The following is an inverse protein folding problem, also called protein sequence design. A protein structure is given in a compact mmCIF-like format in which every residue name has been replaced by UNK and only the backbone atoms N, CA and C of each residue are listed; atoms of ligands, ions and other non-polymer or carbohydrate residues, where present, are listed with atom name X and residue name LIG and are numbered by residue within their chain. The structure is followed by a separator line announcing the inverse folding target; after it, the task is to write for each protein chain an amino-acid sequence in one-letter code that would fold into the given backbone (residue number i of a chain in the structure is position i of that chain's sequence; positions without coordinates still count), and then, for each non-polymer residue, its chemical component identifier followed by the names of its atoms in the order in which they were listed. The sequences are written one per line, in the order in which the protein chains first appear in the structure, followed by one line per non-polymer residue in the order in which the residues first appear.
data_IF_277533183447
#
_entry.id   IF_277533183447
#
_cell.length_a   1.000
_cell.length_b   1.000
_cell.length_c   1.000
_cell.angle_alpha   90.00
_cell.angle_beta   90.00
_cell.angle_gamma   90.00
#
_symmetry.space_group_name_H-M   'P 1'
#
loop_
_entity.id
_entity.type
_entity.pdbx_description
1 polymer ?
#
# COMPACT_ATOMS: atom_id res chain seq x y z
N UNK A 1 -12.10 26.10 -5.01
CA UNK A 1 -11.88 24.95 -5.11
C UNK A 1 -10.43 24.54 -5.40
N UNK A 2 -9.36 24.24 -4.83
CA UNK A 2 -8.52 23.60 -5.35
C UNK A 2 -8.70 21.98 -6.82
N UNK A 3 -8.32 22.14 -7.47
CA UNK A 3 -8.35 21.26 -8.53
C UNK A 3 -8.17 19.38 -8.13
N UNK A 4 -8.90 18.51 -7.72
CA UNK A 4 -8.83 17.48 -7.18
C UNK A 4 -7.27 16.78 -8.12
N UNK A 5 -6.48 16.13 -6.92
CA UNK A 5 -5.15 15.64 -7.20
C UNK A 5 -5.17 14.84 -9.03
N UNK A 6 -4.66 14.64 -9.96
CA UNK A 6 -4.87 13.76 -10.76
C UNK A 6 -4.07 12.55 -10.68
N UNK A 7 -4.81 11.46 -9.74
CA UNK A 7 -3.75 10.19 -9.32
C UNK A 7 -3.70 9.27 -10.31
N UNK A 8 -4.39 9.30 -11.69
CA UNK A 8 -4.06 8.97 -12.63
C UNK A 8 -2.25 9.24 -13.22
N UNK A 9 -2.16 9.86 -13.19
CA UNK A 9 -0.60 9.97 -13.81
C UNK A 9 0.27 9.50 -13.06
N UNK A 10 -0.01 8.91 -11.85
CA UNK A 10 1.31 8.18 -11.03
C UNK A 10 1.39 6.55 -11.01
N UNK A 11 0.11 6.46 -11.93
CA UNK A 11 -0.44 4.73 -12.26
C UNK A 11 0.57 4.64 -13.59
N UNK A 12 1.20 3.24 -12.87
CA UNK A 12 1.87 2.49 -14.37
C UNK A 12 1.28 1.64 -14.62
N UNK A 13 0.64 2.02 -16.72
CA UNK A 13 -0.24 1.27 -17.31
C UNK A 13 0.38 -0.33 -17.41
N UNK A 14 -0.80 -1.54 -17.09
CA UNK A 14 -0.66 -2.44 -18.01
C UNK A 14 0.36 -2.83 -19.05
N UNK A 15 1.53 -3.91 -18.75
CA UNK A 15 2.25 -4.03 -19.95
C UNK A 15 3.25 -2.63 -20.46
N UNK A 16 3.10 -1.70 -19.45
CA UNK A 16 4.14 -0.44 -19.63
C UNK A 16 5.46 -0.86 -18.66
N UNK A 17 6.57 -0.82 -19.97
CA UNK A 17 8.18 -0.99 -19.40
C UNK A 17 8.69 0.13 -18.57
N UNK A 18 9.23 -0.04 -17.62
CA UNK A 18 9.30 0.91 -16.59
C UNK A 18 10.89 1.53 -16.24
N UNK A 19 11.43 2.56 -16.14
CA UNK A 19 12.56 2.97 -15.33
C UNK A 19 12.69 3.65 -14.47
N UNK A 20 12.44 3.68 -13.66
CA UNK A 20 12.19 4.46 -12.24
C UNK A 20 13.19 5.96 -12.75
N UNK A 21 14.34 5.96 -12.86
CA UNK A 21 15.16 7.24 -13.05
C UNK A 21 14.72 7.97 -14.02
N UNK A 22 14.08 7.77 -14.97
CA UNK A 22 13.57 8.42 -15.99
C UNK A 22 12.00 8.52 -16.04
N UNK A 23 11.25 7.85 -15.94
CA UNK A 23 9.61 7.77 -15.95
C UNK A 23 8.70 8.81 -14.77
N UNK A 24 9.87 8.27 -13.71
CA UNK A 24 9.11 8.85 -12.03
C UNK A 24 10.19 10.14 -11.28
N UNK A 25 10.04 11.46 -11.93
CA UNK A 25 10.18 12.10 -10.55
C UNK A 25 10.14 12.24 -9.27
N UNK A 26 10.71 11.53 -8.50
CA UNK A 26 10.87 11.64 -6.86
C UNK A 26 10.16 12.85 -5.97
N UNK A 27 11.03 14.29 -6.79
CA UNK A 27 10.64 15.52 -6.17
C UNK A 27 9.32 16.02 -7.10
N UNK A 28 8.65 15.34 -7.86
CA UNK A 28 7.30 15.72 -8.60
C UNK A 28 6.08 16.21 -7.45
N UNK A 29 5.37 17.24 -7.70
CA UNK A 29 4.27 17.99 -6.83
C UNK A 29 3.64 18.27 -7.83
N UNK A 30 3.06 17.54 -8.90
CA UNK A 30 1.88 18.09 -9.35
C UNK A 30 1.49 19.40 -9.34
N UNK A 31 2.87 19.84 -9.49
CA UNK A 31 2.16 21.77 -9.50
C UNK A 31 1.96 22.44 -7.89
N UNK A 32 2.01 21.57 -7.12
CA UNK A 32 1.75 21.79 -5.54
C UNK A 32 2.76 22.95 -5.19
N UNK A 33 3.04 24.03 -5.18
CA UNK A 33 4.18 24.77 -4.34
C UNK A 33 3.87 24.98 -2.55
N UNK A 34 2.60 24.61 -2.25
CA UNK A 34 2.20 24.86 -0.66
C UNK A 34 1.90 23.90 -0.05
N UNK A 35 3.27 23.08 1.03
CA UNK A 35 2.63 22.67 2.02
C UNK A 35 1.20 22.62 2.74
N UNK A 36 1.17 24.16 3.33
CA UNK A 36 -0.36 24.53 3.85
C UNK A 36 -1.16 24.45 3.01
N UNK A 37 -1.23 24.37 1.52
CA UNK A 37 -2.52 23.87 1.23
C UNK A 37 -2.46 22.53 1.03
N UNK A 38 -1.53 22.03 0.65
CA UNK A 38 -1.53 20.19 0.61
C UNK A 38 -1.76 20.01 2.25
N UNK A 39 -1.97 20.50 3.18
CA UNK A 39 -2.09 19.94 4.48
C UNK A 39 -3.90 20.27 4.43
N UNK A 40 -4.53 21.19 4.09
CA UNK A 40 -6.15 21.36 3.99
C UNK A 40 -6.36 20.01 2.84
N UNK A 41 -6.09 19.80 1.99
CA UNK A 41 -7.00 18.94 0.82
C UNK A 41 -5.98 17.52 1.85
N UNK A 42 -5.23 17.44 2.18
CA UNK A 42 -5.04 16.06 2.80
C UNK A 42 -6.57 15.90 4.40
N UNK A 43 -6.62 17.24 4.58
CA UNK A 43 -7.47 17.13 5.76
C UNK A 43 -9.04 16.69 5.35
N UNK A 44 -9.20 17.17 4.21
CA UNK A 44 -10.05 17.32 3.99
C UNK A 44 -10.77 15.52 2.91
N UNK A 45 -9.26 14.96 2.39
CA UNK A 45 -9.23 13.75 2.01
C UNK A 45 -9.49 12.60 3.13
N UNK A 46 -8.75 12.82 3.93
CA UNK A 46 -8.86 12.11 5.01
C UNK A 46 -10.21 11.84 5.33
N UNK A 47 -10.70 13.03 5.71
CA UNK A 47 -12.38 13.17 5.86
C UNK A 47 -13.00 12.30 5.28
N UNK A 48 -12.94 12.22 3.77
CA UNK A 48 -13.80 11.36 3.04
C UNK A 48 -13.34 9.88 3.25
N UNK A 49 -12.35 9.82 3.56
CA UNK A 49 -11.73 8.47 3.38
C UNK A 49 -11.87 7.96 4.41
N UNK A 50 -12.84 8.47 5.75
CA UNK A 50 -13.48 8.21 6.86
C UNK A 50 -14.72 7.53 6.59
N UNK A 51 -15.80 8.47 5.47
CA UNK A 51 -16.86 8.32 5.37
C UNK A 51 -17.13 7.63 4.17
N UNK A 52 -15.97 6.95 3.63
CA UNK A 52 -16.34 5.74 2.76
C UNK A 52 -15.73 4.64 3.54
N UNK A 53 -14.92 4.77 4.05
CA UNK A 53 -14.61 3.45 5.07
C UNK A 53 -15.55 2.76 5.50
N UNK A 54 -16.34 3.65 6.40
CA UNK A 54 -17.78 3.73 7.41
C UNK A 54 -18.69 3.09 6.38
N UNK A 55 -19.25 3.55 4.72
CA UNK A 55 -19.62 2.79 4.21
C UNK A 55 -19.84 1.32 4.04
N UNK A 56 -18.06 1.06 3.72
CA UNK A 56 -17.61 -0.40 3.35
C UNK A 56 -17.85 -1.00 4.42
N UNK A 57 -17.58 -0.82 5.47
CA UNK A 57 -17.73 -1.40 6.74
C UNK A 57 -18.72 -2.02 7.04
N UNK A 58 -19.94 -0.71 6.84
CA UNK A 58 -21.93 -1.13 7.32
C UNK A 58 -21.98 -2.55 5.74
N UNK A 59 -21.58 -1.98 4.65
CA UNK A 59 -21.88 -2.51 3.66
C UNK A 59 -21.48 -3.99 3.98
N UNK A 60 -20.19 -4.50 4.23
CA UNK A 60 -19.51 -5.74 4.38
C UNK A 60 -20.08 -6.79 3.00
N UNK A 61 -19.67 -6.06 2.02
CA UNK A 61 -19.21 -6.85 0.95
C UNK A 61 -18.14 -6.69 0.23
N UNK A 62 -17.51 -5.32 0.19
CA UNK A 62 -16.00 -5.64 -0.74
C UNK A 62 -15.23 -5.33 0.57
N UNK A 63 -13.59 -5.58 0.23
CA UNK A 63 -12.51 -5.70 1.33
C UNK A 63 -11.44 -4.51 0.39
N UNK A 64 -10.62 -3.25 0.45
CA UNK A 64 -9.75 -3.29 0.25
C UNK A 64 -8.10 -3.46 0.69
N UNK A 65 -7.46 -3.69 -0.01
CA UNK A 65 -6.20 -4.48 0.38
C UNK A 65 -4.91 -3.41 -0.02
N UNK A 66 -4.24 -2.42 0.72
CA UNK A 66 -3.61 -1.34 0.19
C UNK A 66 -2.24 -2.28 0.56
N UNK A 67 -1.09 -2.13 -0.80
CA UNK A 67 0.23 -2.21 -0.22
C UNK A 67 0.96 -1.09 -0.70
N UNK A 68 2.10 -1.19 0.37
CA UNK A 68 3.27 -0.47 0.65
C UNK A 68 4.42 -1.20 -0.09
N UNK A 69 5.49 -0.84 -0.81
CA UNK A 69 6.74 -0.97 -1.04
C UNK A 69 7.78 0.12 -1.18
N UNK A 70 8.57 -0.10 -0.71
CA UNK A 70 9.98 1.34 -1.13
C UNK A 70 10.78 0.94 -0.29
N UNK A 71 12.04 1.48 -0.92
CA UNK A 71 13.22 1.85 0.01
C UNK A 71 13.52 1.94 1.25
N UNK A 72 14.16 1.71 2.31
CA UNK A 72 14.39 1.66 3.50
C UNK A 72 14.24 3.42 3.52
N UNK A 73 13.89 4.14 4.70
CA UNK A 73 13.86 5.56 4.85
C UNK A 73 12.98 6.32 4.09
N UNK A 74 11.92 6.04 2.79
CA UNK A 74 10.80 6.20 2.01
C UNK A 74 9.92 6.80 2.71
N UNK A 75 9.82 6.64 3.91
CA UNK A 75 8.77 6.83 4.74
C UNK A 75 7.00 6.23 4.41
N UNK A 76 6.95 5.04 4.55
CA UNK A 76 5.61 4.18 4.17
C UNK A 76 5.19 4.46 5.73
N UNK A 77 5.60 4.53 7.09
CA UNK A 77 5.26 4.15 8.61
C UNK A 77 4.52 5.37 8.88
N UNK A 78 5.53 6.78 8.08
CA UNK A 78 4.85 7.90 8.31
C UNK A 78 3.08 8.07 7.17
N UNK A 79 3.10 7.84 6.12
CA UNK A 79 2.17 7.65 5.21
C UNK A 79 1.12 7.10 5.53
N UNK A 80 1.31 5.62 5.84
CA UNK A 80 -0.16 5.09 6.89
C UNK A 80 -0.29 5.92 7.81
N UNK A 81 0.45 6.51 9.19
CA UNK A 81 -0.03 6.93 9.97
C UNK A 81 -0.91 7.87 9.94
N UNK A 82 -0.35 8.80 8.70
CA UNK A 82 -1.17 10.20 8.82
C UNK A 82 -2.97 9.98 7.86
N UNK A 83 -2.56 8.81 6.98
CA UNK A 83 -3.71 8.63 5.58
C UNK A 83 -4.67 7.71 6.71
N UNK A 84 -3.94 7.52 7.57
CA UNK A 84 -5.33 6.34 8.20
C UNK A 84 -5.67 6.97 9.98
N UNK A 85 -5.21 8.09 9.58
CA UNK A 85 -5.20 9.21 11.54
C UNK A 85 -7.15 9.60 11.31
N UNK A 86 -7.96 9.55 10.54
CA UNK A 86 -9.33 9.73 10.58
C UNK A 86 -10.38 8.77 10.56
N UNK A 87 -10.12 7.49 10.21
CA UNK A 87 -10.33 6.76 9.93
C UNK A 87 -10.77 5.56 11.09
N UNK A 88 -11.91 5.06 11.23
CA UNK A 88 -12.32 3.73 12.46
C UNK A 88 -11.55 2.52 12.56
N UNK A 89 -10.06 2.62 13.98
CA UNK A 89 -9.69 1.89 13.58
C UNK A 89 -9.96 -0.18 13.62
N UNK A 90 -11.18 -0.10 13.77
CA UNK A 90 -12.05 -1.39 13.83
C UNK A 90 -12.10 -1.58 12.61
N UNK A 91 -12.19 -0.54 11.54
CA UNK A 91 -12.29 -1.11 9.79
C UNK A 91 -10.95 -1.17 8.99
N UNK A 92 -10.17 -0.99 9.80
CA UNK A 92 -8.13 -0.96 9.27
C UNK A 92 -7.49 -1.72 10.26
N UNK A 93 -7.04 -2.81 8.92
CA UNK A 93 -5.90 -3.72 9.84
C UNK A 93 -4.62 -3.40 9.32
N UNK A 94 -3.44 -2.89 9.87
CA UNK A 94 -2.06 -2.89 9.90
C UNK A 94 -1.47 -4.03 9.67
N UNK A 95 -0.36 -4.49 8.83
CA UNK A 95 0.33 -5.70 8.91
C UNK A 95 1.71 -5.61 8.15
N UNK A 96 2.68 -5.19 9.52
CA UNK A 96 4.43 -5.18 9.02
C UNK A 96 4.94 -6.73 8.71
N UNK A 97 5.48 -6.61 7.31
CA UNK A 97 5.92 -7.71 7.49
C UNK A 97 7.59 -7.99 7.09
N UNK A 98 8.13 -8.30 8.23
CA UNK A 98 9.61 -8.77 8.58
C UNK A 98 10.24 -9.70 8.01
N UNK A 99 10.83 -10.25 8.05
CA UNK A 99 12.11 -10.92 7.76
C UNK A 99 10.79 -12.43 8.04
N UNK A 100 10.90 -13.34 7.47
CA UNK A 100 10.09 -14.68 7.81
C UNK A 100 10.60 -15.23 8.78
N UNK A 101 9.72 -15.74 9.42
CA UNK A 101 9.71 -16.53 11.00
C UNK A 101 10.14 -17.93 10.44
N UNK A 102 10.50 -19.18 11.24
CA UNK A 102 11.17 -20.36 10.76
C UNK A 102 9.73 -21.23 10.58
N UNK A 103 8.40 -20.68 10.61
CA UNK A 103 6.81 -21.43 10.66
C UNK A 103 6.71 -20.79 9.24
N UNK A 104 6.84 -19.60 8.56
CA UNK A 104 6.49 -18.95 7.49
C UNK A 104 7.68 -19.20 6.51
N UNK A 105 8.83 -19.77 6.81
CA UNK A 105 9.39 -20.22 6.04
C UNK A 105 9.63 -21.42 5.41
N UNK A 106 8.60 -22.71 6.06
CA UNK A 106 8.30 -23.97 6.27
C UNK A 106 6.96 -24.09 4.99
N UNK A 107 6.36 -22.19 5.21
CA UNK A 107 4.97 -22.08 4.04
C UNK A 107 5.65 -21.88 2.70
N UNK A 108 4.50 -21.90 1.72
CA UNK A 108 5.09 -21.17 0.69
C UNK A 108 5.01 -19.39 0.60
N UNK A 109 5.44 -18.92 -0.36
CA UNK A 109 5.72 -17.17 0.18
C UNK A 109 4.67 -16.07 0.28
N UNK A 110 3.32 -16.53 -0.48
CA UNK A 110 2.09 -16.04 0.41
C UNK A 110 1.59 -16.58 1.10
N UNK A 111 1.61 -17.37 2.08
CA UNK A 111 0.91 -17.86 2.65
C UNK A 111 0.85 -16.78 4.00
N UNK A 112 1.65 -16.62 4.76
CA UNK A 112 1.75 -15.11 5.68
C UNK A 112 1.17 -14.25 5.35
N UNK A 113 1.07 -13.73 3.96
CA UNK A 113 0.43 -12.58 3.00
C UNK A 113 -1.45 -13.19 3.48
N UNK A 114 -1.30 -14.66 3.04
CA UNK A 114 -3.26 -15.15 2.93
C UNK A 114 -3.62 -15.01 4.43
N UNK A 115 -3.26 -15.07 5.21
CA UNK A 115 -3.44 -15.08 6.66
C UNK A 115 -3.43 -13.74 7.30
N UNK A 116 -3.40 -12.51 6.42
CA UNK A 116 -3.39 -11.20 7.15
C UNK A 116 -4.18 -10.53 6.07
N UNK A 117 -4.83 -11.42 5.13
CA UNK A 117 -5.64 -10.47 4.05
C UNK A 117 -7.05 -10.17 5.21
N UNK A 118 -7.63 -8.84 5.02
CA UNK A 118 -8.75 -7.79 5.16
C UNK A 118 -9.91 -9.24 4.98
N UNK A 119 -10.74 -9.33 5.79
CA UNK A 119 -12.32 -9.52 5.99
C UNK A 119 -13.00 -8.34 5.24
N UNK A 120 -14.30 -8.85 4.94
CA UNK A 120 -14.89 -8.03 4.09
C UNK A 120 -15.08 -6.54 4.57
N UNK A 121 -15.77 -5.54 4.47
CA UNK A 121 -16.10 -4.30 5.20
C UNK A 121 -14.53 -4.32 5.62
N UNK A 122 -13.74 -4.49 5.23
CA UNK A 122 -12.07 -3.73 6.47
C UNK A 122 -11.10 -3.36 4.85
N UNK A 123 -10.41 -2.55 5.56
CA UNK A 123 -9.01 -1.67 4.99
C UNK A 123 -7.95 -2.65 5.33
N UNK A 124 -7.03 -3.52 4.51
CA UNK A 124 -6.20 -4.07 4.98
C UNK A 124 -4.89 -3.49 4.90
N UNK A 125 -3.89 -2.97 5.33
CA UNK A 125 -2.90 -2.21 4.84
C UNK A 125 -1.33 -3.34 4.93
N UNK A 126 -0.38 -3.45 4.00
CA UNK A 126 0.60 -4.07 3.82
C UNK A 126 1.76 -3.33 3.81
N UNK A 127 2.63 -3.30 5.13
CA UNK A 127 3.71 -2.72 4.81
C UNK A 127 4.54 -3.50 4.76
N UNK A 128 4.96 -3.79 3.51
CA UNK A 128 5.77 -4.65 2.80
C UNK A 128 4.93 -5.54 2.72
N UNK A 129 5.20 -6.39 1.37
CA UNK A 129 3.77 -7.60 1.25
C UNK A 129 5.34 -8.78 0.74
N UNK A 130 4.66 -9.63 -0.11
CA UNK A 130 4.58 -10.81 -0.80
C UNK A 130 5.89 -10.41 -2.06
N UNK A 131 5.33 -8.94 -2.50
CA UNK A 131 6.69 -8.64 -3.14
C UNK A 131 8.17 -8.45 -2.67
N UNK A 132 8.77 -8.56 -1.80
CA UNK A 132 9.57 -8.76 -1.18
C UNK A 132 10.64 -10.02 -1.88
N UNK A 133 9.96 -11.05 -2.03
CA UNK A 133 9.92 -12.05 -3.01
C UNK A 133 10.45 -11.84 -4.66
N UNK A 134 10.32 -10.60 -4.72
CA UNK A 134 10.69 -10.07 -6.73
C UNK A 134 11.60 -9.09 -6.21
N UNK A 135 12.14 -8.58 -4.58
CA UNK A 135 13.04 -7.73 -4.68
C UNK A 135 14.02 -8.00 -3.86
N UNK A 136 14.15 -8.19 -2.57
CA UNK A 136 15.40 -8.74 -1.73
C UNK A 136 15.98 -9.80 -2.06
N UNK A 137 15.00 -10.75 -2.26
CA UNK A 137 15.54 -12.23 -3.37
C UNK A 137 16.42 -12.04 -4.76
N UNK A 138 16.13 -10.63 -4.99
CA UNK A 138 16.88 -10.80 -6.40
C UNK A 138 18.02 -9.83 -6.28
N UNK A 139 18.19 -9.30 -5.22
CA UNK A 139 19.17 -7.93 -4.83
C UNK A 139 20.10 -8.95 -3.93
N UNK A 140 19.85 -10.05 -3.05
CA UNK A 140 20.11 -10.99 -2.29
C UNK A 140 20.13 -12.05 -2.80
N UNK A 141 20.68 -13.07 -3.59
CA UNK A 141 20.42 -14.19 -4.12
C UNK A 141 20.62 -15.39 -3.41
N UNK A 142 21.47 -14.99 -2.54
CA UNK A 142 21.95 -16.19 -1.40
C UNK A 142 20.48 -16.36 -0.44
N UNK A 143 19.07 -14.92 -0.35
CA UNK A 143 18.13 -15.95 0.46
C UNK A 143 17.22 -16.78 -0.21
N UNK A 144 17.24 -16.54 -2.05
CA UNK A 144 16.85 -17.63 -2.64
C UNK A 144 17.33 -18.92 -2.40
N UNK A 145 18.75 -19.26 -2.45
CA UNK A 145 19.18 -20.21 -2.71
C UNK A 145 18.69 -20.71 -0.85
N UNK A 146 18.82 -20.14 -0.39
CA UNK A 146 18.62 -20.34 1.41
C UNK A 146 16.96 -20.62 1.81
N UNK A 147 15.79 -20.54 0.55
CA UNK A 147 14.73 -20.76 0.74
C UNK A 147 14.00 -22.34 0.78
N UNK A 148 13.58 -22.92 1.44
CA UNK A 148 13.06 -24.71 1.07
C UNK A 148 12.50 -25.30 -0.26
N UNK A 149 12.79 -24.57 -1.12
CA UNK A 149 11.87 -24.94 -2.20
C UNK A 149 12.84 -26.16 -3.33
N UNK A 150 12.25 -26.60 -4.14
CA UNK A 150 12.69 -27.93 -5.15
C UNK A 150 13.75 -26.94 -5.93
N UNK A 151 14.52 -27.46 -5.77
CA UNK A 151 16.11 -27.42 -6.83
C UNK A 151 16.22 -26.61 -8.18
N UNK A 152 15.06 -26.98 -9.12
CA UNK A 152 14.08 -26.62 -9.94
C UNK A 152 13.58 -25.50 -9.92
N UNK A 153 12.53 -25.31 -8.87
CA UNK A 153 11.98 -24.29 -8.77
C UNK A 153 12.58 -22.78 -8.60
N UNK A 154 13.89 -23.12 -7.97
CA UNK A 154 15.06 -21.33 -8.15
C UNK A 154 16.28 -21.29 -9.42
N UNK A 155 15.51 -22.16 -10.10
CA UNK A 155 16.27 -21.93 -11.31
C UNK A 155 16.17 -20.93 -12.08
N UNK A 156 16.55 -21.22 -13.57
CA UNK A 156 16.05 -20.24 -14.96
C UNK A 156 14.47 -19.96 -15.04
N UNK A 157 14.22 -18.55 -14.90
CA UNK A 157 12.80 -18.09 -14.91
C UNK A 157 11.82 -17.79 -13.69
N UNK A 158 12.70 -18.10 -12.57
CA UNK A 158 11.86 -18.15 -11.17
C UNK A 158 11.21 -16.32 -11.28
N UNK A 159 11.77 -15.64 -11.56
CA UNK A 159 11.74 -14.17 -11.55
C UNK A 159 10.10 -14.41 -12.65
N UNK A 160 10.17 -14.81 -13.49
CA UNK A 160 8.86 -14.65 -14.75
C UNK A 160 7.50 -15.11 -13.91
N UNK A 161 8.08 -16.52 -13.02
CA UNK A 161 6.86 -17.10 -12.53
C UNK A 161 6.52 -16.59 -11.81
N UNK A 162 7.40 -16.16 -10.03
CA UNK A 162 7.07 -15.39 -9.16
C UNK A 162 5.77 -14.08 -9.35
N UNK A 163 6.13 -13.59 -10.64
CA UNK A 163 5.49 -12.12 -11.52
C UNK A 163 4.10 -12.86 -11.80
N UNK A 164 4.01 -13.81 -12.42
CA UNK A 164 3.03 -14.97 -12.71
C UNK A 164 2.22 -14.83 -12.05
N UNK A 165 2.35 -15.58 -11.17
CA UNK A 165 2.21 -15.66 -9.47
C UNK A 165 1.05 -14.96 -8.38
N UNK A 166 2.29 -14.05 -8.59
CA UNK A 166 1.41 -13.00 -7.76
C UNK A 166 0.55 -12.03 -8.61
N UNK A 167 0.37 -11.73 -10.32
CA UNK A 167 -0.74 -11.78 -10.91
C UNK A 167 -1.88 -12.31 -10.97
N UNK A 168 -1.75 -13.93 -11.03
CA UNK A 168 -3.31 -14.57 -11.01
C UNK A 168 -3.56 -14.69 -9.51
N UNK A 169 -2.54 -14.52 -8.46
CA UNK A 169 -3.14 -14.36 -6.68
C UNK A 169 -4.13 -13.30 -7.00
N UNK A 170 -3.29 -11.95 -6.92
CA UNK A 170 -3.85 -10.50 -7.24
C UNK A 170 -5.20 -10.89 -7.96
N UNK A 171 -5.42 -11.71 -9.33
CA UNK A 171 -6.89 -11.30 -9.93
C UNK A 171 -7.66 -12.14 -9.16
N UNK A 172 -7.40 -13.63 -8.22
CA UNK A 172 -8.39 -14.15 -8.08
C UNK A 172 -8.52 -13.09 -6.45
N UNK A 173 -8.08 -12.60 -5.44
CA UNK A 173 -8.51 -11.16 -4.59
C UNK A 173 -9.47 -10.53 -5.60
N UNK A 174 -9.11 -9.91 -6.52
CA UNK A 174 -10.01 -8.80 -7.09
C UNK A 174 -11.02 -9.78 -7.86
N UNK A 175 -11.14 -10.81 -8.05
CA UNK A 175 -12.67 -11.58 -8.55
C UNK A 175 -13.31 -11.92 -7.40
N UNK A 176 -12.64 -12.10 -6.37
CA UNK A 176 -13.70 -12.63 -5.25
C UNK A 176 -13.86 -11.03 -4.08
N UNK A 177 -14.01 -9.83 -4.77
CA UNK A 177 -14.62 -8.62 -3.86
C UNK A 177 -13.25 -8.08 -3.09
N UNK A 178 -11.88 -8.36 -3.00
CA UNK A 178 -10.68 -7.91 -2.78
C UNK A 178 -10.31 -6.79 -3.66
N UNK A 179 -10.64 -5.27 -3.55
CA UNK A 179 -9.86 -4.40 -4.41
C UNK A 179 -8.28 -4.18 -3.28
N UNK A 180 -7.32 -4.66 -5.07
CA UNK A 180 -5.91 -4.13 -4.52
C UNK A 180 -5.35 -2.89 -4.96
N UNK A 181 -4.86 -2.13 -4.14
CA UNK A 181 -3.85 -0.80 -4.19
C UNK A 181 -2.54 -0.99 -4.01
N UNK A 182 -1.85 -0.90 -5.24
CA UNK A 182 -0.73 -1.01 -4.69
C UNK A 182 0.27 0.20 -4.94
N UNK A 183 1.47 1.04 -3.81
CA UNK A 183 2.26 2.18 -3.89
C UNK A 183 2.88 1.88 -3.86
N UNK A 184 4.34 2.15 -4.84
CA UNK A 184 5.69 2.01 -4.71
C UNK A 184 6.10 3.77 -4.05
N UNK A 185 6.57 3.93 -3.00
CA UNK A 185 7.24 5.29 -2.56
C UNK A 185 8.07 5.63 -3.53
N UNK A 186 8.51 6.37 -4.26
CA UNK A 186 9.35 6.85 -4.85
C UNK A 186 10.72 7.62 -4.54
N UNK A 187 11.60 7.69 -3.46
CA UNK A 187 12.47 8.50 -2.82
C UNK A 187 13.59 8.34 -3.50
N UNK A 188 14.09 9.75 -3.61
CA UNK A 188 15.79 10.06 -4.35
C UNK A 188 16.20 9.80 -3.12
N UNK A 189 17.79 9.27 -4.07
CA UNK A 189 18.65 8.39 -2.84
C UNK A 189 19.68 9.74 -2.34
N UNK A 190 19.37 11.22 -2.42
CA UNK A 190 19.79 12.17 -1.58
C UNK A 190 18.87 11.89 -0.70
N UNK A 191 17.45 12.09 -0.75
CA UNK A 191 16.62 12.64 0.46
C UNK A 191 16.54 11.20 1.18
N UNK A 192 16.91 10.07 0.71
CA UNK A 192 17.12 9.17 1.43
C UNK A 192 18.11 9.10 2.66
N UNK A 193 19.40 9.85 1.70
CA UNK A 193 20.30 9.86 2.88
C UNK A 193 20.14 10.81 4.22
N UNK A 194 19.80 12.28 3.64
CA UNK A 194 18.45 13.20 4.68
C UNK A 194 18.73 12.27 5.63
N UNK A 195 17.27 11.35 5.21
CA UNK A 195 16.95 10.90 6.40
C UNK A 195 17.38 9.68 7.48
N UNK A 196 18.72 9.26 6.58
CA UNK A 196 18.89 8.15 7.94
C UNK A 196 19.72 9.13 8.58
N UNK A 197 20.49 10.76 8.01
CA UNK A 197 21.11 11.18 9.16
C UNK A 197 20.36 11.93 10.01
N UNK A 198 18.89 12.17 9.63
CA UNK A 198 18.33 13.01 10.53
C UNK A 198 18.14 11.70 11.66
N UNK A 199 18.06 10.34 11.66
CA UNK A 199 17.88 9.23 12.13
C UNK A 199 18.71 8.71 13.50
N UNK A 200 19.91 9.57 12.73
CA UNK A 200 21.22 9.70 13.63
C UNK A 200 21.61 10.67 14.44
N UNK A 201 20.83 12.10 13.80
CA UNK A 201 21.11 12.93 15.18
C UNK A 201 20.05 13.35 15.45
N UNK A 202 18.73 12.90 15.70
CA UNK A 202 18.25 13.82 16.33
C UNK A 202 17.48 12.30 17.15
N UNK A 203 17.66 12.34 18.73
CA UNK A 203 17.40 11.54 19.74
C UNK A 203 15.91 11.06 19.72
N UNK A 204 15.29 11.64 19.62
CA UNK A 204 14.03 11.19 19.77
C UNK A 204 13.66 10.26 18.13
N UNK A 205 14.61 10.13 17.21
CA UNK A 205 14.39 9.05 15.97
C UNK A 205 15.37 7.79 16.18
N UNK A 206 16.75 7.91 16.81
CA UNK A 206 17.72 6.97 16.94
C UNK A 206 16.77 5.37 16.60
N UNK A 207 15.96 5.19 17.78
CA UNK A 207 15.27 4.09 18.04
C UNK A 207 14.89 3.01 16.46
N UNK A 208 14.92 3.73 15.54
CA UNK A 208 14.83 3.47 13.74
C UNK A 208 15.76 3.32 13.14
N UNK A 209 17.23 3.48 13.63
CA UNK A 209 18.63 3.58 13.29
C UNK A 209 18.86 1.96 13.27
N UNK A 210 19.06 1.67 11.80
CA UNK A 210 19.29 0.63 11.67
C UNK A 210 21.14 0.34 10.80
N UNK A 211 22.31 0.09 10.92
CA UNK A 211 23.04 -0.06 10.07
C UNK A 211 22.82 -0.81 9.11
N UNK A 212 22.18 -1.96 9.27
CA UNK A 212 22.08 -2.93 8.26
C UNK A 212 21.42 -1.73 7.33
N UNK A 213 20.24 -1.08 7.39
CA UNK A 213 19.99 -0.15 6.18
C UNK A 213 20.65 0.57 5.35
N UNK A 214 21.84 1.15 6.08
CA UNK A 214 22.37 1.49 6.01
C UNK A 214 23.58 0.78 4.46
N UNK A 215 24.22 0.43 5.12
CA UNK A 215 24.65 -0.92 4.49
C UNK A 215 24.08 -1.39 3.08
N UNK A 216 22.50 -0.96 3.27
CA UNK A 216 21.56 -1.67 1.66
C UNK A 216 21.82 -0.55 0.75
N UNK A 217 22.27 0.39 1.10
CA UNK A 217 22.13 1.92 -0.08
C UNK A 217 23.35 1.35 -0.89
N UNK A 218 24.35 0.90 -0.79
CA UNK A 218 25.17 0.13 -1.72
C UNK A 218 24.65 -0.57 -2.77
N UNK A 219 23.35 -1.21 -2.40
CA UNK A 219 22.80 -2.13 -3.44
C UNK A 219 22.08 -1.21 -4.27
N UNK A 220 21.90 0.02 -4.21
CA UNK A 220 20.73 1.44 -4.99
C UNK A 220 20.10 0.71 -6.20
N UNK A 221 21.23 0.80 -7.49
CA UNK A 221 20.98 0.31 -8.28
C UNK A 221 20.37 -0.96 -8.50
N UNK A 222 20.88 -1.77 -7.83
CA UNK A 222 20.30 -2.92 -7.91
C UNK A 222 18.66 -2.93 -7.54
N UNK A 223 18.40 -2.20 -6.64
CA UNK A 223 17.17 -2.07 -6.66
C UNK A 223 16.36 -1.42 -7.32
N UNK A 224 16.80 -0.09 -7.68
CA UNK A 224 16.54 0.24 -8.53
C UNK A 224 15.94 -0.98 -10.28
N UNK A 225 16.49 -1.42 -10.32
CA UNK A 225 16.47 -2.54 -11.71
C UNK A 225 15.16 -3.49 -11.30
N UNK A 226 15.21 -3.97 -9.58
CA UNK A 226 14.66 -4.67 -9.66
C UNK A 226 12.75 -4.12 -9.22
N UNK A 227 13.13 -2.57 -8.83
CA UNK A 227 11.76 -2.41 -8.56
C UNK A 227 10.89 -1.83 -10.58
N UNK A 228 12.09 -1.46 -11.12
CA UNK A 228 11.27 -1.74 -12.39
C UNK A 228 11.46 -2.37 -13.23
N UNK A 229 11.74 -3.60 -13.12
CA UNK A 229 11.33 -5.03 -13.72
C UNK A 229 9.59 -5.63 -12.16
N UNK A 230 9.93 -5.17 -11.08
CA UNK A 230 8.73 -5.42 -10.66
C UNK A 230 7.59 -4.61 -11.27
N UNK A 231 7.47 -3.28 -10.97
CA UNK A 231 6.61 -2.78 -11.80
C UNK A 231 6.09 -3.18 -12.91
N UNK A 232 6.54 -3.32 -14.00
CA UNK A 232 6.62 -3.26 -15.49
C UNK A 232 6.04 -4.88 -15.39
N UNK A 233 6.04 -5.94 -14.65
CA UNK A 233 5.57 -7.14 -14.75
C UNK A 233 4.30 -7.11 -13.96
N UNK A 234 3.89 -6.35 -13.08
CA UNK A 234 3.03 -6.59 -12.10
C UNK A 234 2.07 -5.82 -11.76
N UNK A 235 2.00 -3.96 -13.01
CA UNK A 235 0.97 -3.69 -13.01
C UNK A 235 -0.32 -4.12 -13.98
N UNK A 236 -1.19 -4.15 -13.48
CA UNK A 236 -2.11 -5.03 -14.38
C UNK A 236 -3.78 -4.49 -14.19
N UNK A 237 -4.52 -4.05 -15.29
CA UNK A 237 -5.63 -3.34 -15.20
C UNK A 237 -6.86 -3.50 -13.84
N UNK A 238 -6.49 -4.25 -13.19
CA UNK A 238 -7.30 -4.71 -12.24
C UNK A 238 -6.55 -4.45 -11.09
N UNK A 239 -5.06 -4.21 -10.86
CA UNK A 239 -4.56 -4.15 -9.21
C UNK A 239 -3.06 -2.96 -10.29
N UNK A 240 -3.51 -1.86 -10.46
CA UNK A 240 -2.01 -1.20 -11.61
C UNK A 240 -1.14 -0.70 -9.66
N UNK A 241 -0.29 -0.13 -10.05
CA UNK A 241 0.80 0.03 -9.72
C UNK A 241 0.47 1.32 -9.45
N UNK A 242 1.12 2.45 -8.61
CA UNK A 242 1.18 3.47 -8.30
C UNK A 242 2.66 4.24 -7.77
N UNK A 243 3.17 4.60 -8.97
CA UNK A 243 4.93 5.05 -8.41
C UNK A 243 4.45 6.75 -7.94
N UNK A 244 4.44 7.08 -6.33
CA UNK A 244 4.45 8.09 -5.37
C UNK A 244 5.60 8.51 -5.08
N UNK A 245 5.65 10.02 -5.76
CA UNK A 245 6.83 10.61 -5.58
C UNK A 245 7.00 10.33 -3.68
N UNK A 246 7.80 10.81 -3.37
CA UNK A 246 8.56 10.64 -2.27
C UNK A 246 9.60 11.40 -1.22
N UNK A 247 10.11 12.58 -1.92
CA UNK A 247 11.08 13.14 -1.49
C UNK A 247 9.99 14.38 -0.82
N UNK A 248 8.97 14.66 -0.25
CA UNK A 248 8.04 15.90 -0.21
C UNK A 248 6.76 15.11 0.56
N UNK A 249 7.14 14.77 1.92
CA UNK A 249 6.32 13.66 2.36
C UNK A 249 4.89 14.27 2.82
N UNK A 250 4.37 15.85 2.67
CA UNK A 250 3.26 16.27 2.94
C UNK A 250 2.74 15.54 1.25
N UNK A 251 3.15 15.67 -0.06
CA UNK A 251 2.58 15.06 -1.27
C UNK A 251 2.22 14.24 -1.17
N UNK A 252 3.33 12.94 -0.69
CA UNK A 252 2.92 11.35 -0.47
C UNK A 252 1.96 11.66 0.28
N UNK A 253 1.60 11.98 1.36
CA UNK A 253 0.47 11.58 1.88
C UNK A 253 -0.87 12.10 1.06
N UNK A 254 -0.76 13.26 0.61
CA UNK A 254 -1.91 13.46 0.21
C UNK A 254 -2.24 12.46 -1.03
N UNK A 255 -1.31 12.36 -2.12
CA UNK A 255 -1.36 11.21 -2.98
C UNK A 255 -2.13 9.95 -3.08
N UNK A 256 -1.27 9.76 -1.69
CA UNK A 256 -1.72 8.35 -1.16
C UNK A 256 -3.05 8.16 -0.75
N UNK A 257 -3.68 9.41 -0.06
CA UNK A 257 -4.93 9.77 0.55
C UNK A 257 -5.84 9.38 -0.69
N UNK A 258 -5.54 10.57 -1.42
CA UNK A 258 -6.07 10.99 -2.79
C UNK A 258 -6.44 9.26 -3.75
N UNK A 259 -5.19 8.78 -4.15
CA UNK A 259 -5.39 7.46 -4.69
C UNK A 259 -6.86 6.19 -3.91
N UNK A 260 -6.41 6.53 -2.44
CA UNK A 260 -7.55 5.39 -2.12
C UNK A 260 -8.97 5.22 -2.01
N UNK A 261 -9.12 7.15 -1.96
CA UNK A 261 -10.31 7.35 -2.00
C UNK A 261 -10.81 7.47 -3.26
N UNK A 262 -9.92 7.65 -4.21
CA UNK A 262 -10.65 7.23 -6.19
C UNK A 262 -10.85 6.23 -5.80
N UNK A 263 -10.05 4.90 -5.61
CA UNK A 263 -10.39 3.42 -5.37
C UNK A 263 -11.45 3.62 -4.55
N UNK A 264 -12.24 3.65 -3.44
CA UNK A 264 -13.20 3.47 -2.53
C UNK A 264 -14.30 4.29 -3.30
N UNK A 265 -13.96 5.23 -4.13
CA UNK A 265 -15.43 5.68 -5.10
C UNK A 265 -15.80 5.19 -5.93
N UNK A 266 -14.67 4.38 -7.13
CA UNK A 266 -15.13 3.48 -7.63
C UNK A 266 -15.88 2.19 -7.38
N UNK A 267 -15.65 1.64 -6.04
CA UNK A 267 -16.29 0.72 -5.53
C UNK A 267 -17.88 0.99 -4.73
N UNK A 268 -18.01 2.68 -4.34
CA UNK A 268 -19.25 3.10 -4.21
C UNK A 268 -19.92 2.25 -3.16
N UNK A 269 -19.31 1.97 -2.17
CA UNK A 269 -19.63 1.76 -1.03
C UNK A 269 -20.97 2.30 -0.58
N UNK A 270 -21.82 2.15 -0.11
CA UNK A 270 -23.18 2.82 0.25
C UNK A 270 -23.54 1.73 1.88
N UNK A 271 -24.53 2.30 2.68
CA UNK A 271 -25.45 2.11 3.89
C UNK A 271 -26.20 1.17 3.38
N UNK A 272 -26.48 -0.18 4.04
CA UNK A 272 -27.64 -1.15 3.69
C UNK A 272 -28.91 -0.23 3.45
N UNK A 273 -29.66 -0.50 2.69
CA UNK A 273 -30.85 -0.41 2.72
C UNK A 273 -32.13 -0.90 3.96
N UNK A 274 -32.52 -0.34 4.43
CA UNK A 274 -33.33 -1.19 5.77
C UNK A 274 -34.85 -1.45 4.92
N UNK A 275 -35.10 -2.94 5.15
CA UNK A 275 -36.18 -3.44 4.30
C UNK A 275 -38.00 -2.55 5.27
N UNK A 276 -38.80 -3.11 4.80
CA UNK A 276 -40.03 -2.15 5.44
C UNK A 276 -40.35 -2.95 7.26
N UNK A 277 -40.13 -4.25 6.87
CA UNK A 277 -40.13 -5.04 8.26
C UNK A 277 -39.25 -4.37 9.22
N UNK A 278 -38.21 -3.82 8.41
CA UNK A 278 -37.07 -3.44 9.91
C UNK A 278 -37.43 -2.15 10.17
N UNK A 279 -37.56 -1.36 9.44
CA UNK A 279 -38.58 0.22 9.76
C UNK A 279 -40.03 -0.16 10.75
N UNK A 280 -40.48 -0.53 10.31
CA UNK A 280 -41.25 -1.09 11.14
C UNK A 280 -41.20 -1.42 12.54
N UNK A 281 -40.33 -2.66 13.22
CA UNK A 281 -39.34 -2.42 14.23
C UNK A 281 -38.36 -1.79 14.90
N UNK A 282 -38.04 -0.71 13.62
CA UNK A 282 -37.89 0.40 14.17
C UNK A 282 -38.65 1.91 15.11
N UNK A 283 -39.45 1.36 14.12
CA UNK A 283 -40.67 2.36 14.93
C UNK A 283 -41.43 1.99 15.99
N UNK A 284 -41.61 0.57 16.30
CA UNK A 284 -42.12 -0.04 17.59
C UNK A 284 -41.01 0.58 18.71
N UNK A 285 -39.96 0.13 18.45
CA UNK A 285 -38.44 0.20 19.25
C UNK A 285 -38.37 1.59 19.78
N UNK A 286 -38.43 2.45 18.86
CA UNK A 286 -38.72 4.11 19.25
C UNK A 286 -39.81 4.65 20.30
N UNK A 287 -41.37 3.96 20.16
CA UNK A 287 -42.42 4.32 21.16
C UNK A 287 -42.09 3.71 22.20
N UNK A 288 -41.45 2.64 22.23
CA UNK A 288 -40.92 1.42 23.87
C UNK A 288 -40.39 2.75 24.39
N UNK A 289 -39.06 3.31 23.80
CA UNK A 289 -37.68 3.87 24.15
C UNK A 289 -38.38 5.44 25.05
N UNK A 290 -39.52 5.70 23.87
CA UNK A 290 -40.51 7.13 24.62
C UNK A 290 -40.74 7.26 25.79
N UNK A 291 -41.47 5.93 25.93
CA UNK A 291 -42.47 5.68 26.65
C UNK A 291 -41.52 4.77 28.64
N UNK A 292 -40.42 4.53 28.29
CA UNK A 292 -39.00 4.66 29.17
C UNK A 292 -39.00 6.18 30.10
#
# INVERSE_FOLDING_TARGET
MSPELNVTRFQVAAGQRVELSKDFDPQDTDGLDSKKQAAGDLQRTVEQLADFQERLYAQNVHAVLVIFQAMDAAGKDGAIKHVMSGVNPQGVRVTAFKTPSTVEQDHDYLWRCVRALPPRGQIGIFNRSYYEEVLITRVHPEILAGEQLPADAKGKGVWHRRYREINDFERYLTDNGIHVVKFFLNVSRDEQRERFLSRIDEPAKNWKFSAADVAERKHWDDYQKAYGKMLSNTSTSYAPWHVIPADHKWFTRLAVASTIVAKLAEIDPHFPTVSDEQKAALGQAREQLESD
#
